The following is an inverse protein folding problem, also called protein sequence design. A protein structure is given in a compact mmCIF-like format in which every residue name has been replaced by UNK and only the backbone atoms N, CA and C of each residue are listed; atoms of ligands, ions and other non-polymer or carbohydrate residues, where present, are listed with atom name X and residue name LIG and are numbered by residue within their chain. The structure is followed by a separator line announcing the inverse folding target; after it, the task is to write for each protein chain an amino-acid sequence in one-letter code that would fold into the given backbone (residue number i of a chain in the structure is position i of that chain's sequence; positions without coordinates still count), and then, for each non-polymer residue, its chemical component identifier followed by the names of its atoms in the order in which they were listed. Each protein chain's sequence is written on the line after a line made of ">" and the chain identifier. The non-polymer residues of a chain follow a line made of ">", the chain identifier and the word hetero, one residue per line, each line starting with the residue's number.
data_IF_583149534037
#
_entry.id   IF_583149534037
#
_cell.length_a   1.000
_cell.length_b   1.000
_cell.length_c   1.000
_cell.angle_alpha   90.00
_cell.angle_beta   90.00
_cell.angle_gamma   90.00
#
_symmetry.space_group_name_H-M   'P 1'
#
loop_
_entity.id
_entity.type
_entity.pdbx_description
1 polymer ?
#
# COMPACT_ATOMS: atom_id res chain seq x y z
N UNK A 1 20.76 -3.52 77.66
CA UNK A 1 20.73 -2.45 76.42
C UNK A 1 20.02 -2.73 75.07
N UNK A 2 18.96 -2.82 74.79
CA UNK A 2 18.67 -2.69 73.47
C UNK A 2 18.23 -1.76 72.27
N UNK A 3 19.00 -2.47 71.47
CA UNK A 3 18.88 -2.00 69.99
C UNK A 3 18.24 -1.49 69.32
N UNK A 4 17.19 -0.41 69.50
CA UNK A 4 15.78 -0.17 68.96
C UNK A 4 16.43 -0.28 67.08
N UNK A 5 16.11 -0.86 66.69
CA UNK A 5 15.73 -1.14 64.90
C UNK A 5 15.24 0.48 64.40
N UNK A 6 16.11 1.63 64.14
CA UNK A 6 15.07 2.43 63.07
C UNK A 6 15.00 1.89 61.73
N UNK A 7 13.61 2.03 61.31
CA UNK A 7 13.13 1.41 60.15
C UNK A 7 14.09 2.38 58.84
N UNK A 8 14.32 1.59 58.13
CA UNK A 8 14.95 2.74 56.84
C UNK A 8 14.25 3.08 56.28
N UNK A 9 14.15 4.26 55.71
CA UNK A 9 13.46 5.16 55.08
C UNK A 9 13.07 4.69 53.53
N UNK A 10 11.42 4.11 53.09
CA UNK A 10 11.24 4.13 51.96
C UNK A 10 11.50 4.84 50.98
N UNK A 11 12.69 4.38 49.56
CA UNK A 11 12.41 5.04 48.54
C UNK A 11 11.13 5.35 48.23
N UNK A 12 11.49 7.10 47.27
CA UNK A 12 10.75 7.44 46.41
C UNK A 12 10.17 6.82 45.70
N UNK A 13 11.14 6.37 44.63
CA UNK A 13 11.20 5.50 43.60
C UNK A 13 10.57 4.01 43.81
N UNK A 14 10.37 3.67 45.24
CA UNK A 14 9.38 2.88 44.92
C UNK A 14 8.18 3.29 45.53
N UNK A 15 7.79 3.63 46.62
CA UNK A 15 6.81 4.20 46.65
C UNK A 15 5.49 5.37 45.18
N UNK A 16 6.59 5.55 44.54
CA UNK A 16 6.26 5.66 43.03
C UNK A 16 6.02 4.60 42.33
N UNK A 17 6.61 3.25 42.22
CA UNK A 17 6.06 2.12 41.49
C UNK A 17 4.90 1.70 42.05
N UNK A 18 4.80 1.76 43.51
CA UNK A 18 3.65 0.90 44.25
C UNK A 18 2.67 1.81 43.83
N UNK A 19 2.43 2.61 43.61
CA UNK A 19 1.29 3.78 43.26
C UNK A 19 1.03 3.73 41.57
N UNK A 20 2.00 3.43 40.59
CA UNK A 20 1.72 3.81 39.46
C UNK A 20 1.66 2.32 38.93
N UNK A 21 2.22 1.18 39.44
CA UNK A 21 2.01 -0.32 38.49
C UNK A 21 1.02 -0.61 37.94
N UNK A 22 -0.49 -0.12 39.03
CA UNK A 22 -1.40 -0.66 38.46
C UNK A 22 -1.92 -0.12 37.11
N UNK A 23 -1.60 1.24 37.02
CA UNK A 23 -1.86 2.19 35.75
C UNK A 23 -0.71 1.84 34.81
N UNK A 24 0.44 1.06 35.15
CA UNK A 24 1.21 1.00 33.95
C UNK A 24 0.84 -0.13 33.07
N UNK A 25 0.40 -1.22 34.07
CA UNK A 25 0.00 -2.49 33.96
C UNK A 25 -1.20 -2.26 33.08
N UNK A 26 -2.26 -1.36 33.52
CA UNK A 26 -3.47 -1.15 32.56
C UNK A 26 -3.24 -0.68 31.03
N UNK A 27 -2.17 0.36 31.04
CA UNK A 27 -1.51 1.24 29.82
C UNK A 27 -0.66 -0.19 29.04
N UNK A 28 0.01 -1.20 29.53
CA UNK A 28 0.27 -2.42 28.61
C UNK A 28 -0.51 -2.91 27.89
N UNK A 29 -1.43 -3.27 28.61
CA UNK A 29 -2.98 -4.11 28.07
C UNK A 29 -3.45 -3.24 26.60
N UNK A 30 -3.75 -1.71 27.46
CA UNK A 30 -4.87 -0.56 26.53
C UNK A 30 -3.82 -0.46 25.26
N UNK A 31 -2.62 -0.12 25.07
CA UNK A 31 -1.71 0.71 24.20
C UNK A 31 -2.21 -1.06 22.67
N UNK A 32 -1.75 -2.41 23.07
CA UNK A 32 -2.06 -2.93 22.08
C UNK A 32 -3.73 -3.18 21.55
N UNK A 33 -4.76 -2.92 22.06
CA UNK A 33 -5.96 -3.12 22.26
C UNK A 33 -6.28 -1.79 21.06
N UNK A 34 -5.18 -0.77 21.49
CA UNK A 34 -5.50 0.79 20.77
C UNK A 34 -5.39 0.15 19.34
N UNK A 35 -4.75 -0.48 19.08
CA UNK A 35 -3.53 -0.56 17.64
C UNK A 35 -4.07 -1.63 16.83
N UNK A 36 -4.90 -2.85 17.33
CA UNK A 36 -5.52 -4.04 17.20
C UNK A 36 -6.50 -3.81 15.35
N UNK A 37 -7.44 -3.07 15.84
CA UNK A 37 -8.36 -2.82 14.78
C UNK A 37 -7.52 -2.44 13.51
N UNK A 38 -6.76 -1.42 13.69
CA UNK A 38 -5.90 -0.88 12.69
C UNK A 38 -5.17 -2.25 11.62
N UNK A 39 -4.15 -3.21 12.58
CA UNK A 39 -4.07 -4.14 12.92
C UNK A 39 -4.15 -4.93 11.85
N UNK A 40 -5.55 -5.44 12.62
CA UNK A 40 -6.36 -6.71 11.62
C UNK A 40 -6.83 -6.04 10.13
N UNK A 41 -7.38 -4.85 9.97
CA UNK A 41 -7.68 -3.87 8.86
C UNK A 41 -6.45 -4.32 7.53
N UNK A 42 -5.20 -3.55 8.33
CA UNK A 42 -3.79 -4.20 7.38
C UNK A 42 -3.65 -5.23 6.74
N UNK A 43 -3.95 -6.64 7.74
CA UNK A 43 -3.86 -7.56 7.33
C UNK A 43 -4.75 -8.00 6.79
N UNK A 44 -6.40 -7.79 6.88
CA UNK A 44 -7.46 -8.26 6.03
C UNK A 44 -7.20 -7.52 4.48
N UNK A 45 -6.49 -6.22 4.22
CA UNK A 45 -6.31 -5.96 2.93
C UNK A 45 -5.36 -6.39 2.45
N UNK A 46 -3.90 -6.99 3.13
CA UNK A 46 -2.72 -7.66 2.59
C UNK A 46 -3.25 -9.14 2.07
N UNK A 47 -3.40 -9.95 2.78
CA UNK A 47 -5.24 -10.80 2.51
C UNK A 47 -5.42 -11.00 1.50
N UNK A 48 -6.16 -9.82 0.94
CA UNK A 48 -7.31 -9.92 0.16
C UNK A 48 -8.60 -10.02 0.49
N UNK A 49 -8.63 -10.13 1.88
CA UNK A 49 -10.37 -10.73 2.51
C UNK A 49 -10.86 -9.26 2.15
N UNK A 50 -10.27 -7.92 2.11
CA UNK A 50 -11.35 -6.83 1.65
C UNK A 50 -11.28 -6.68 0.06
N UNK A 51 -11.03 -7.57 -1.03
CA UNK A 51 -10.66 -7.47 -2.28
C UNK A 51 -9.87 -7.08 -2.46
N UNK A 52 -9.77 -6.23 -3.91
CA UNK A 52 -8.54 -6.26 -4.42
C UNK A 52 -7.49 -4.95 -3.73
N UNK A 53 -8.12 -3.97 -3.14
CA UNK A 53 -7.89 -2.87 -2.75
C UNK A 53 -8.30 -2.15 -1.93
N UNK A 54 -8.10 -1.01 -1.03
CA UNK A 54 -9.25 0.42 -0.74
C UNK A 54 -10.20 1.32 -1.80
N UNK A 55 -9.83 1.03 -3.04
CA UNK A 55 -10.47 1.70 -4.01
C UNK A 55 -10.21 0.69 -5.36
N UNK A 56 -11.58 0.76 -5.35
CA UNK A 56 -11.66 -0.16 -6.97
C UNK A 56 -11.81 0.97 -8.12
N UNK A 57 -10.86 0.52 -9.12
CA UNK A 57 -10.66 1.39 -10.15
C UNK A 57 -12.10 0.63 -10.91
N UNK A 58 -12.07 -0.27 -11.11
CA UNK A 58 -13.08 -1.50 -11.87
C UNK A 58 -12.35 -2.16 -12.98
N UNK A 59 -13.42 -2.60 -13.56
CA UNK A 59 -12.84 -3.37 -14.50
C UNK A 59 -12.15 -2.37 -15.82
N UNK A 60 -11.21 -2.96 -16.72
CA UNK A 60 -10.29 -2.40 -17.34
C UNK A 60 -9.95 -3.47 -18.83
N UNK A 61 -10.39 -2.70 -19.90
CA UNK A 61 -10.10 -3.68 -20.84
C UNK A 61 -9.12 -3.10 -21.70
N UNK A 62 -8.28 -4.35 -21.79
CA UNK A 62 -6.96 -4.08 -22.72
C UNK A 62 -6.53 -5.24 -23.54
N UNK A 63 -6.99 -4.49 -24.91
CA UNK A 63 -7.12 -5.76 -26.19
C UNK A 63 -8.61 -6.28 -25.89
N UNK A 64 -8.21 -7.51 -26.08
CA UNK A 64 -9.06 -9.08 -26.09
C UNK A 64 -9.85 -9.64 -24.61
N UNK A 65 -8.49 -8.80 -23.56
CA UNK A 65 -8.46 -9.07 -22.32
C UNK A 65 -8.96 -8.66 -21.46
N UNK A 66 -8.97 -8.65 -20.65
CA UNK A 66 -9.91 -7.43 -19.32
C UNK A 66 -8.77 -8.23 -18.12
N UNK A 67 -8.48 -6.73 -17.49
CA UNK A 67 -8.37 -7.16 -15.77
C UNK A 67 -9.39 -5.94 -15.07
N UNK A 68 -9.23 -6.25 -13.78
CA UNK A 68 -10.35 -5.59 -12.84
C UNK A 68 -8.71 -4.74 -12.18
N UNK A 69 -8.51 -3.28 -11.94
CA UNK A 69 -7.89 -3.06 -11.30
C UNK A 69 -8.16 -2.12 -9.86
N UNK A 70 -7.47 -2.21 -8.34
CA UNK A 70 -7.47 -1.18 -7.57
C UNK A 70 -6.42 -0.76 -7.16
N UNK A 71 -6.45 0.47 -6.67
CA UNK A 71 -5.34 0.92 -5.80
C UNK A 71 -5.77 0.58 -4.32
N UNK A 72 -4.02 -0.07 -4.05
CA UNK A 72 -4.12 -0.99 -2.69
C UNK A 72 -4.69 -0.05 -1.15
N UNK A 73 -3.77 0.63 -1.31
CA UNK A 73 -4.06 1.91 -0.17
C UNK A 73 -4.56 3.31 -0.57
N UNK A 74 -6.01 3.75 -0.27
CA UNK A 74 -6.52 5.44 -0.67
C UNK A 74 -5.97 6.71 0.37
N UNK A 75 -4.72 6.23 0.29
CA UNK A 75 -3.72 7.49 0.70
C UNK A 75 -2.42 7.84 -0.49
N UNK A 76 -1.95 9.31 0.38
CA UNK A 76 -0.30 8.94 -0.55
C UNK A 76 0.77 8.63 -0.98
N UNK A 77 1.18 8.35 -1.97
CA UNK A 77 2.52 7.74 -2.22
C UNK A 77 3.44 7.71 -0.73
N UNK A 78 3.69 6.20 -0.22
CA UNK A 78 4.69 6.13 1.06
C UNK A 78 6.23 6.19 0.61
N UNK A 79 6.66 7.49 0.92
CA UNK A 79 8.08 7.13 0.82
C UNK A 79 9.09 6.22 1.03
N UNK A 80 9.60 5.12 0.59
CA UNK A 80 10.25 4.01 0.62
C UNK A 80 11.60 4.20 0.48
N UNK A 81 12.36 4.96 1.67
CA UNK A 81 13.62 4.99 1.71
C UNK A 81 14.56 6.03 0.18
N UNK A 82 15.28 5.14 0.06
CA UNK A 82 15.86 5.31 -1.45
C UNK A 82 15.39 4.72 -2.78
N UNK A 83 14.54 3.99 -2.88
CA UNK A 83 13.51 3.82 -3.71
C UNK A 83 12.29 5.22 -3.95
N UNK A 84 12.24 6.58 -2.96
CA UNK A 84 11.44 7.79 -3.07
C UNK A 84 10.07 6.62 -2.68
N UNK A 85 9.32 7.75 -3.44
CA UNK A 85 7.83 7.47 -3.08
C UNK A 85 7.28 6.32 -4.11
N UNK A 86 6.85 5.18 -3.17
CA UNK A 86 6.17 4.40 -3.71
C UNK A 86 4.83 4.16 -3.58
N UNK A 87 3.79 3.51 -4.64
CA UNK A 87 2.61 3.55 -4.93
C UNK A 87 2.10 2.15 -5.09
N UNK A 88 1.49 1.33 -4.51
CA UNK A 88 0.74 -0.34 -4.76
C UNK A 88 -0.64 0.24 -5.47
N UNK A 89 -0.30 -0.68 -6.49
CA UNK A 89 -1.89 -1.60 -6.94
C UNK A 89 -2.15 -3.00 -7.60
N UNK A 90 -3.30 -3.53 -7.34
CA UNK A 90 -2.89 -4.68 -7.19
C UNK A 90 -4.07 -4.77 -8.58
N UNK A 91 -4.06 -5.77 -9.47
CA UNK A 91 -4.91 -6.94 -9.80
C UNK A 91 -5.77 -8.04 -10.20
N UNK A 92 -6.44 -8.26 -10.74
CA UNK A 92 -7.11 -9.41 -11.33
C UNK A 92 -7.44 -9.74 -12.83
N UNK A 93 -7.00 -10.48 -13.55
CA UNK A 93 -7.18 -10.85 -14.80
C UNK A 93 -8.91 -11.76 -14.50
N UNK A 94 -9.55 -11.14 -15.94
CA UNK A 94 -10.42 -12.22 -16.60
C UNK A 94 -10.46 -13.49 -16.36
N UNK A 95 -11.35 -14.39 -15.67
CA UNK A 95 -11.08 -15.56 -16.05
C UNK A 95 -10.36 -16.52 -16.59
N UNK A 96 -11.05 -16.04 -17.87
CA UNK A 96 -10.67 -16.66 -19.72
C UNK A 96 -9.31 -16.44 -19.93
N UNK A 97 -8.56 -15.12 -19.28
CA UNK A 97 -7.54 -14.64 -19.70
C UNK A 97 -6.20 -15.19 -18.72
N UNK A 98 -6.43 -15.87 -17.56
CA UNK A 98 -5.45 -15.93 -16.79
C UNK A 98 -4.38 -17.07 -17.32
N UNK A 99 -4.77 -18.34 -17.92
CA UNK A 99 -3.84 -19.14 -18.86
C UNK A 99 -3.21 -18.54 -20.06
N UNK A 100 -3.86 -17.16 -20.71
CA UNK A 100 -3.16 -16.72 -21.88
C UNK A 100 -2.45 -15.72 -21.93
N UNK A 101 -2.21 -15.05 -20.21
CA UNK A 101 -1.10 -13.72 -20.11
C UNK A 101 -0.30 -14.08 -19.58
N UNK A 102 1.31 -14.13 -20.41
CA UNK A 102 1.89 -14.14 -19.69
C UNK A 102 2.47 -12.77 -18.59
N UNK A 103 2.55 -12.02 -18.72
CA UNK A 103 2.65 -10.61 -17.72
C UNK A 103 2.10 -9.96 -18.03
N UNK A 104 1.27 -8.95 -16.99
CA UNK A 104 1.08 -8.12 -16.77
C UNK A 104 1.85 -6.65 -16.59
N UNK A 105 1.54 -5.49 -16.52
CA UNK A 105 2.84 -4.39 -16.60
C UNK A 105 1.85 -3.10 -16.18
N UNK A 106 2.14 -2.26 -15.18
CA UNK A 106 2.09 -0.92 -15.38
C UNK A 106 2.92 -0.37 -15.24
N UNK A 107 2.55 1.03 -16.11
CA UNK A 107 3.39 2.19 -16.22
C UNK A 107 2.77 3.62 -15.52
N UNK A 108 2.81 5.39 -15.47
CA UNK A 108 2.82 6.32 -15.38
C UNK A 108 3.26 6.85 -17.13
N UNK A 109 2.69 7.19 -17.86
CA UNK A 109 2.97 7.58 -18.87
C UNK A 109 3.37 6.20 -20.12
N UNK A 110 2.51 6.92 -21.51
CA UNK A 110 2.81 5.68 -22.32
C UNK A 110 4.03 5.01 -22.76
N UNK A 111 4.32 3.72 -22.38
CA UNK A 111 4.91 3.18 -23.16
C UNK A 111 5.83 3.14 -24.38
N UNK A 112 6.84 3.19 -24.59
CA UNK A 112 7.31 3.18 -25.97
C UNK A 112 7.46 1.80 -26.83
N UNK A 113 8.00 0.56 -26.26
CA UNK A 113 7.99 -0.93 -26.05
C UNK A 113 8.26 -1.76 -25.05
N UNK A 114 7.69 -2.92 -25.34
CA UNK A 114 7.54 -3.69 -23.86
C UNK A 114 8.70 -3.42 -22.87
N UNK A 115 9.79 -3.19 -23.20
CA UNK A 115 10.97 -2.98 -22.46
C UNK A 115 10.91 -2.29 -21.14
N UNK A 116 10.35 -0.95 -21.81
CA UNK A 116 9.33 0.17 -21.36
C UNK A 116 8.38 -0.10 -20.64
N UNK A 117 7.67 -0.94 -20.65
CA UNK A 117 6.20 -1.37 -19.96
C UNK A 117 6.24 -1.42 -18.60
N UNK A 118 7.23 -0.37 -17.98
CA UNK A 118 7.25 -0.20 -16.31
C UNK A 118 7.26 -1.26 -15.52
N UNK A 119 6.72 -1.46 -14.68
CA UNK A 119 6.64 -2.27 -13.14
C UNK A 119 6.05 -3.53 -13.57
N UNK A 120 6.08 -4.95 -13.19
CA UNK A 120 5.59 -6.33 -13.40
C UNK A 120 4.36 -6.46 -12.16
N UNK A 121 3.41 -6.95 -12.15
CA UNK A 121 2.69 -7.24 -11.58
C UNK A 121 3.30 -8.75 -11.29
N UNK A 122 3.31 -9.15 -10.06
CA UNK A 122 3.35 -10.59 -9.58
C UNK A 122 2.65 -11.17 -8.35
N UNK A 123 2.37 -12.09 -8.44
CA UNK A 123 1.24 -13.04 -7.70
C UNK A 123 0.39 -13.92 -8.90
N UNK A 124 -0.43 -14.36 -8.31
CA UNK A 124 -1.36 -15.29 -9.05
C UNK A 124 -2.36 -14.32 -9.94
N UNK A 125 -2.89 -14.89 -11.09
CA UNK A 125 -3.67 -14.17 -11.85
C UNK A 125 -5.25 -13.61 -11.47
N UNK A 126 -5.59 -14.29 -10.08
CA UNK A 126 -6.54 -14.00 -9.16
C UNK A 126 -6.27 -12.59 -8.68
N UNK A 127 -4.72 -12.19 -8.11
CA UNK A 127 -4.39 -11.12 -7.36
C UNK A 127 -3.11 -11.30 -7.76
N UNK A 128 -3.02 -10.10 -8.33
CA UNK A 128 -1.20 -10.12 -8.67
C UNK A 128 -1.15 -8.21 -8.14
N UNK A 129 -0.14 -7.92 -7.80
CA UNK A 129 0.30 -6.50 -6.93
C UNK A 129 1.41 -5.80 -7.74
N UNK A 130 1.50 -4.80 -8.04
CA UNK A 130 2.21 -4.01 -8.22
C UNK A 130 2.82 -2.71 -7.44
N UNK A 131 4.15 -2.88 -7.82
CA UNK A 131 4.79 -1.51 -6.34
C UNK A 131 5.52 -0.66 -7.51
N UNK A 132 4.87 1.02 -7.94
CA UNK A 132 5.28 1.96 -8.99
C UNK A 132 6.20 3.00 -8.31
N UNK A 133 7.13 3.65 -8.66
CA UNK A 133 7.56 4.66 -7.72
C UNK A 133 6.66 6.20 -8.77
N UNK A 134 6.31 6.82 -7.68
CA UNK A 134 6.04 8.07 -8.15
C UNK A 134 6.63 9.20 -7.92
N UNK A 135 7.59 9.88 -8.94
CA UNK A 135 8.30 10.86 -8.95
C UNK A 135 7.18 12.05 -8.72
N UNK A 136 7.86 13.21 -7.64
CA UNK A 136 7.30 14.23 -7.16
C UNK A 136 7.16 14.94 -9.01
N UNK A 137 7.73 14.60 -9.85
CA UNK A 137 7.45 15.84 -10.99
C UNK A 137 6.51 14.87 -11.78
N UNK A 138 6.19 14.04 -11.70
CA UNK A 138 5.04 13.72 -12.14
C UNK A 138 3.56 14.53 -12.11
N UNK A 139 3.51 14.19 -13.98
CA UNK A 139 2.14 15.69 -14.08
C UNK A 139 0.60 14.86 -13.21
N UNK A 140 0.30 15.95 -12.49
CA UNK A 140 -1.49 15.33 -11.95
C UNK A 140 -2.08 15.09 -13.04
N UNK A 141 -2.23 14.75 -14.14
CA UNK A 141 -2.78 14.86 -15.64
C UNK A 141 -2.29 13.84 -16.44
N UNK A 142 -1.33 12.93 -15.72
CA UNK A 142 -0.53 12.07 -16.26
C UNK A 142 -1.82 10.55 -16.69
N UNK A 143 -1.62 9.47 -17.15
CA UNK A 143 -2.09 8.67 -17.33
C UNK A 143 -1.18 7.34 -16.98
N UNK A 144 -2.35 6.45 -16.07
CA UNK A 144 -2.00 5.15 -16.09
C UNK A 144 -1.97 4.36 -16.87
N UNK A 145 -0.63 3.80 -17.56
CA UNK A 145 -0.70 3.00 -18.65
C UNK A 145 -1.20 1.38 -18.21
N UNK A 146 -1.42 0.50 -18.66
CA UNK A 146 -1.46 -0.75 -18.52
C UNK A 146 -1.03 -2.37 -19.68
N UNK A 147 -0.01 -2.16 -19.85
CA UNK A 147 0.32 -3.46 -20.72
C UNK A 147 -0.06 -5.16 -20.58
N UNK A 148 -0.38 -6.02 -21.41
CA UNK A 148 -0.51 -7.15 -21.23
C UNK A 148 0.18 -8.13 -22.56
N UNK A 149 1.14 -8.65 -21.78
CA UNK A 149 1.47 -9.45 -22.82
C UNK A 149 1.00 -11.00 -22.95
N UNK A 150 1.09 -11.78 -24.14
CA UNK A 150 0.29 -12.88 -23.82
C UNK A 150 1.30 -14.08 -24.17
N UNK A 151 1.22 -15.38 -24.33
CA UNK A 151 2.02 -16.53 -24.36
C UNK A 151 2.12 -16.52 -25.41
N UNK A 152 1.67 -15.95 -26.42
CA UNK A 152 1.69 -15.85 -28.05
C UNK A 152 1.89 -14.78 -28.58
N UNK A 153 2.72 -13.92 -27.69
CA UNK A 153 3.53 -12.71 -27.94
C UNK A 153 2.94 -11.61 -28.10
N UNK A 154 1.54 -12.06 -28.26
CA UNK A 154 0.63 -10.48 -28.64
C UNK A 154 0.83 -10.11 -27.10
N UNK A 155 0.79 -8.25 -27.66
CA UNK A 155 0.68 -7.09 -26.54
C UNK A 155 -0.21 -6.41 -26.95
N UNK A 156 -0.99 -6.24 -25.88
CA UNK A 156 -1.83 -5.14 -25.81
C UNK A 156 -1.81 -4.01 -24.75
N UNK A 157 -2.01 -2.69 -25.39
CA UNK A 157 -2.04 -1.93 -23.94
C UNK A 157 -3.42 -0.86 -24.14
N UNK A 158 -3.50 -0.61 -22.87
CA UNK A 158 -4.81 0.83 -22.49
C UNK A 158 -3.73 1.95 -21.57
N UNK A 159 -5.12 2.96 -21.49
CA UNK A 159 -4.90 4.14 -20.73
C UNK A 159 -5.86 4.19 -19.76
N UNK A 160 -5.64 4.51 -18.46
CA UNK A 160 -6.59 5.48 -17.63
C UNK A 160 -6.18 6.89 -16.65
N UNK A 161 -7.06 7.07 -16.74
CA UNK A 161 -6.55 8.74 -16.13
C UNK A 161 -6.12 8.63 -14.48
N UNK A 162 -4.93 8.95 -14.26
CA UNK A 162 -4.27 8.64 -12.75
C UNK A 162 -5.44 9.61 -12.23
N UNK A 163 -5.88 10.69 -11.68
CA UNK A 163 -6.88 10.94 -11.21
C UNK A 163 -8.36 9.83 -11.25
N UNK A 164 -8.36 9.00 -11.99
CA UNK A 164 -9.71 7.56 -11.87
C UNK A 164 -8.67 6.60 -11.06
N UNK A 165 -7.50 6.33 -11.24
CA UNK A 165 -6.94 5.37 -10.62
C UNK A 165 -6.14 5.54 -8.94
N UNK A 166 -5.90 6.86 -8.91
CA UNK A 166 -5.62 7.52 -7.50
C UNK A 166 -5.88 8.56 -7.27
N UNK A 167 -6.95 9.02 -7.26
CA UNK A 167 -7.19 10.48 -6.94
C UNK A 167 -5.69 10.85 -5.29
N UNK A 168 -5.56 10.09 -4.41
CA UNK A 168 -4.81 10.72 -3.40
C UNK A 168 -3.53 10.82 -4.05
N UNK A 169 -2.76 10.14 -4.71
CA UNK A 169 -1.77 10.46 -5.32
C UNK A 169 -1.75 11.72 -6.31
N UNK A 170 -2.76 12.27 -7.20
CA UNK A 170 -3.14 13.21 -7.56
C UNK A 170 -3.40 14.45 -6.71
N UNK A 171 -3.74 14.30 -5.98
CA UNK A 171 -3.76 15.23 -4.79
C UNK A 171 -2.58 15.95 -4.00
N UNK A 172 -1.81 14.98 -3.80
CA UNK A 172 -0.67 14.98 -3.18
C UNK A 172 0.61 15.25 -4.10
N UNK A 173 1.03 14.77 -5.30
CA UNK A 173 0.86 15.75 -6.42
C UNK A 173 0.93 17.34 -6.57
N UNK A 174 -0.34 17.72 -7.07
CA UNK A 174 -0.76 18.64 -6.94
C UNK A 174 -0.05 19.64 -5.34
N UNK A 175 -0.01 19.06 -4.28
CA UNK A 175 1.04 19.64 -2.70
C UNK A 175 2.60 19.90 -3.39
N UNK A 176 3.12 18.97 -3.98
CA UNK A 176 4.35 19.12 -4.52
C UNK A 176 4.93 19.66 -5.34
N UNK A 177 4.36 19.82 -6.54
CA UNK A 177 3.98 21.16 -7.55
C UNK A 177 4.15 22.56 -7.17
N UNK A 178 3.38 22.79 -5.69
CA UNK A 178 3.17 23.89 -5.32
C UNK A 178 4.42 24.31 -4.15
N UNK A 179 5.37 23.14 -4.25
CA UNK A 179 6.80 23.99 -4.51
C UNK A 179 7.24 24.62 -4.74
N UNK A 180 8.54 25.93 -4.27
CA UNK A 180 8.69 27.08 -5.30
C UNK A 180 10.42 26.85 -5.56
#
# INVERSE_FOLDING_TARGET
>A
MSKVAVAQPVSSLSRFWHKWRFHINVLLILIPLGFMPKYFADNALDRGDKGLGQRDVGEVQVGPWSLRLAEDRNEAPRLSGPSGYMKSFNAALCNACIDRVKATYLRIGKPRSLRTAGVIFFGGGYRMSAFMQIPETTSPDSELWITLEGWDGSVHQTSIPLQQASPATVAWLKKQGAKP
#
